data_IF_302229456911
#
_entry.id   IF_302229456911
#
_cell.length_a   1.000
_cell.length_b   1.000
_cell.length_c   1.000
_cell.angle_alpha   90.00
_cell.angle_beta   90.00
_cell.angle_gamma   90.00
#
_symmetry.space_group_name_H-M   'P 1'
#
loop_
_entity.id
_entity.type
_entity.pdbx_description
1 polymer ?
#
# COMPACT_ATOMS: atom_id res chain seq x y z
N UNK A 1 -13.71 -3.18 -11.69
CA UNK A 1 -13.21 -3.43 -9.99
C UNK A 1 -14.19 -3.13 -8.61
N UNK A 2 -15.03 -2.31 -8.83
CA UNK A 2 -15.99 -2.76 -7.77
C UNK A 2 -16.55 -3.70 -7.29
N UNK A 3 -16.92 -4.55 -7.84
CA UNK A 3 -17.22 -6.42 -8.04
C UNK A 3 -16.22 -7.05 -7.05
N UNK A 4 -15.45 -6.57 -6.95
CA UNK A 4 -14.03 -7.45 -6.00
C UNK A 4 -14.87 -7.09 -4.56
N UNK A 5 -14.90 -6.18 -4.46
CA UNK A 5 -15.61 -5.55 -2.71
C UNK A 5 -16.88 -6.10 -2.28
N UNK A 6 -17.72 -6.72 -3.39
CA UNK A 6 -19.04 -6.77 -2.72
C UNK A 6 -19.29 -7.99 -2.83
N UNK A 7 -18.35 -9.36 -3.33
CA UNK A 7 -18.34 -10.96 -4.14
C UNK A 7 -17.36 -12.04 -3.34
N UNK A 8 -16.69 -11.52 -2.62
CA UNK A 8 -15.14 -12.52 -1.88
C UNK A 8 -15.38 -12.27 -0.82
N UNK A 9 -15.51 -13.51 -0.50
CA UNK A 9 -15.02 -13.38 0.75
C UNK A 9 -14.01 -14.03 1.72
N UNK A 10 -12.63 -13.95 0.84
CA UNK A 10 -11.50 -14.55 0.82
C UNK A 10 -10.19 -14.12 0.65
N UNK A 11 -9.40 -14.11 1.19
CA UNK A 11 -7.72 -13.24 0.20
C UNK A 11 -7.68 -14.14 -0.80
N UNK A 12 -7.01 -15.45 -0.83
CA UNK A 12 -7.13 -16.08 -1.81
C UNK A 12 -7.59 -15.97 -3.03
N UNK A 13 -8.94 -15.39 -2.68
CA UNK A 13 -9.94 -15.46 -3.89
C UNK A 13 -9.35 -14.40 -4.83
N UNK A 14 -9.76 -12.92 -3.75
CA UNK A 14 -9.62 -12.06 -4.20
C UNK A 14 -8.07 -11.79 -4.97
N UNK A 15 -7.46 -12.15 -4.45
CA UNK A 15 -5.48 -12.15 -4.95
C UNK A 15 -5.74 -12.88 -6.26
N UNK A 16 -6.27 -14.12 -6.29
CA UNK A 16 -6.25 -15.11 -7.82
C UNK A 16 -7.22 -14.11 -8.87
N UNK A 17 -8.09 -13.24 -8.51
CA UNK A 17 -8.84 -12.64 -9.79
C UNK A 17 -8.42 -11.39 -9.97
N UNK A 18 -7.21 -10.82 -9.13
CA UNK A 18 -6.74 -9.35 -8.82
C UNK A 18 -5.52 -9.78 -9.96
N UNK A 19 -4.79 -10.77 -9.66
CA UNK A 19 -3.98 -11.34 -10.67
C UNK A 19 -4.00 -11.95 -12.17
N UNK A 20 -5.42 -12.51 -12.62
CA UNK A 20 -5.44 -13.13 -13.71
C UNK A 20 -6.58 -12.31 -14.60
N UNK A 21 -7.26 -11.70 -14.09
CA UNK A 21 -8.40 -10.55 -14.43
C UNK A 21 -7.81 -9.57 -15.67
N UNK A 22 -8.17 -9.91 -16.77
CA UNK A 22 -7.86 -8.29 -17.83
C UNK A 22 -8.20 -7.49 -17.48
N UNK A 23 -7.62 -6.51 -17.24
CA UNK A 23 -7.89 -4.76 -17.03
C UNK A 23 -7.16 -4.03 -18.22
N UNK A 24 -7.96 -2.95 -18.53
CA UNK A 24 -8.08 -2.01 -19.44
C UNK A 24 -6.89 -1.04 -19.29
N UNK A 25 -6.25 -0.91 -18.12
CA UNK A 25 -4.99 0.09 -17.85
C UNK A 25 -4.15 -0.70 -16.98
N UNK A 26 -2.82 -0.68 -16.96
CA UNK A 26 -1.79 -1.18 -15.79
C UNK A 26 -1.88 -0.66 -14.72
N UNK A 27 -2.09 -1.11 -13.63
CA UNK A 27 -2.21 -0.96 -12.34
C UNK A 27 -1.53 -1.69 -11.33
N UNK A 28 -1.07 -1.34 -9.52
CA UNK A 28 -0.88 -1.61 -8.65
C UNK A 28 -2.11 -2.16 -7.67
N UNK A 29 -2.32 -3.96 -7.35
CA UNK A 29 -2.89 -3.74 -6.55
C UNK A 29 -2.48 -4.09 -4.80
N UNK A 30 -3.05 -3.68 -3.98
CA UNK A 30 -2.30 -3.91 -2.57
C UNK A 30 -3.78 -4.45 -1.78
N UNK A 31 -3.01 -6.20 -1.98
CA UNK A 31 -4.18 -6.56 -0.85
C UNK A 31 -3.34 -7.01 0.11
N UNK A 32 -4.56 -7.00 1.63
CA UNK A 32 -4.39 -7.52 3.03
C UNK A 32 -5.26 -8.48 3.23
N UNK A 33 -4.94 -9.69 3.57
CA UNK A 33 -6.16 -10.34 4.58
C UNK A 33 -6.34 -10.22 5.72
N UNK A 34 -6.68 -11.51 6.76
CA UNK A 34 -7.10 -11.82 7.97
C UNK A 34 -6.28 -12.23 8.69
N UNK A 35 -5.30 -12.86 8.07
CA UNK A 35 -4.33 -13.78 8.80
C UNK A 35 -3.33 -13.45 8.37
N UNK A 36 -2.00 -13.43 9.50
CA UNK A 36 -0.58 -13.65 9.24
C UNK A 36 0.19 -13.61 8.03
N UNK A 37 0.58 -12.93 7.62
CA UNK A 37 1.04 -13.42 5.86
C UNK A 37 0.48 -13.21 4.72
N UNK A 38 -0.82 -12.86 5.29
CA UNK A 38 -1.47 -12.33 4.14
C UNK A 38 -1.72 -11.19 3.62
N UNK A 39 -0.65 -10.81 2.83
CA UNK A 39 -0.49 -9.12 2.05
C UNK A 39 0.82 -9.15 1.01
N UNK A 40 0.28 -8.69 0.02
CA UNK A 40 0.69 -8.69 -1.23
C UNK A 40 0.47 -7.51 -2.00
N UNK A 41 1.71 -6.85 -2.67
CA UNK A 41 1.52 -6.43 -4.12
C UNK A 41 1.38 -6.91 -5.15
N UNK A 42 0.08 -6.46 -6.33
CA UNK A 42 0.42 -7.36 -7.15
C UNK A 42 0.20 -6.04 -8.81
N UNK A 43 1.73 -6.23 -9.07
CA UNK A 43 2.15 -5.22 -9.98
C UNK A 43 1.85 -5.97 -11.66
N UNK A 44 0.75 -5.10 -12.11
CA UNK A 44 -0.44 -5.68 -13.58
C UNK A 44 -0.26 -4.51 -14.10
N UNK A 45 0.06 -5.66 -15.79
CA UNK A 45 0.04 -5.00 -17.17
C UNK A 45 -1.47 -5.27 -17.20
N UNK A 46 -2.18 -4.98 -18.44
CA UNK A 46 -3.67 -5.12 -18.79
C UNK A 46 -3.79 -6.76 -18.38
N UNK A 47 -3.24 -7.70 -19.72
CA UNK A 47 -3.24 -9.12 -19.79
C UNK A 47 -2.66 -9.99 -18.96
N UNK A 48 -1.50 -9.37 -17.87
CA UNK A 48 -0.74 -10.59 -16.90
C UNK A 48 -0.54 -9.60 -15.81
N UNK A 49 0.02 -10.18 -15.05
CA UNK A 49 0.64 -10.26 -13.64
C UNK A 49 2.35 -10.25 -14.06
N UNK A 50 2.92 -8.92 -13.36
CA UNK A 50 4.36 -8.99 -13.78
C UNK A 50 5.10 -9.44 -12.49
N UNK A 51 4.67 -9.51 -11.61
CA UNK A 51 5.01 -9.32 -10.29
C UNK A 51 4.23 -9.71 -9.28
N UNK A 52 4.48 -10.40 -8.34
CA UNK A 52 3.34 -10.44 -6.96
C UNK A 52 4.69 -10.76 -5.44
N UNK A 53 4.48 -9.32 -4.97
CA UNK A 53 5.20 -9.40 -3.59
C UNK A 53 4.74 -9.57 -2.57
N UNK A 54 4.81 -10.36 -1.73
CA UNK A 54 4.18 -10.73 -0.55
C UNK A 54 5.32 -10.39 0.61
N UNK A 55 4.46 -10.42 1.83
CA UNK A 55 5.07 -10.68 2.79
C UNK A 55 5.61 -11.84 2.76
N UNK A 56 6.84 -12.06 4.12
CA UNK A 56 7.41 -13.10 4.38
C UNK A 56 7.85 -12.84 5.69
N UNK A 57 7.31 -13.03 6.32
CA UNK A 57 7.34 -12.98 8.36
C UNK A 57 8.62 -13.77 8.46
N UNK A 58 8.82 -14.98 7.86
CA UNK A 58 9.88 -15.48 8.15
C UNK A 58 11.32 -15.26 7.85
N UNK A 59 11.27 -14.68 7.11
CA UNK A 59 12.15 -13.83 6.46
C UNK A 59 12.73 -12.18 7.17
N UNK A 60 11.45 -12.14 7.83
CA UNK A 60 11.48 -10.33 8.39
C UNK A 60 10.55 -9.44 7.46
N UNK A 61 10.47 -10.00 6.22
CA UNK A 61 9.42 -8.90 6.06
C UNK A 61 7.88 -8.39 6.29
N UNK A 62 8.15 -7.56 7.24
CA UNK A 62 6.72 -7.52 7.92
C UNK A 62 5.79 -6.29 7.17
N UNK A 63 6.03 -4.90 6.26
CA UNK A 63 5.67 -4.76 5.28
C UNK A 63 5.38 -5.18 3.99
N UNK A 64 4.84 -4.54 3.40
CA UNK A 64 5.04 -4.29 1.66
C UNK A 64 4.61 -2.59 1.30
N UNK A 65 4.95 -2.07 0.70
CA UNK A 65 5.04 -0.78 0.21
C UNK A 65 5.11 -0.78 -1.28
N UNK A 66 4.01 0.16 -1.79
CA UNK A 66 3.98 0.53 -2.89
C UNK A 66 3.32 2.01 -3.33
N UNK A 67 4.14 2.42 -4.32
CA UNK A 67 3.82 4.16 -4.72
C UNK A 67 3.70 3.98 -6.08
N UNK A 68 4.00 4.72 -6.83
CA UNK A 68 3.64 4.93 -8.46
C UNK A 68 4.38 4.23 -9.40
N UNK A 69 5.33 3.68 -9.30
CA UNK A 69 6.80 2.54 -9.61
C UNK A 69 6.94 1.21 -9.14
N UNK A 70 7.42 0.90 -10.16
CA UNK A 70 7.69 -0.72 -10.09
C UNK A 70 8.88 -0.86 -9.14
N UNK A 71 8.68 -2.04 -8.28
CA UNK A 71 9.64 -1.95 -7.46
C UNK A 71 10.88 -2.82 -7.53
N UNK A 72 11.56 -3.38 -8.87
CA UNK A 72 12.67 -3.16 -8.83
C UNK A 72 13.33 -1.95 -10.47
N UNK A 73 12.40 -0.68 -10.27
CA UNK A 73 13.02 0.40 -10.49
C UNK A 73 13.31 1.13 -9.94
N UNK A 74 14.30 2.23 -10.46
CA UNK A 74 14.20 3.26 -9.57
C UNK A 74 13.30 4.08 -9.58
N UNK A 75 13.20 5.19 -8.19
CA UNK A 75 11.92 6.49 -8.61
C UNK A 75 12.26 7.12 -9.79
N UNK A 76 10.87 7.45 -9.79
CA UNK A 76 11.39 9.18 -10.88
C UNK A 76 11.97 10.28 -9.87
N UNK A 77 13.10 10.82 -10.03
CA UNK A 77 13.77 11.60 -8.71
C UNK A 77 13.33 12.32 -8.25
N UNK A 78 12.17 13.14 -8.90
CA UNK A 78 11.23 14.11 -8.56
C UNK A 78 10.63 13.87 -7.44
N UNK A 79 9.99 12.57 -7.46
CA UNK A 79 9.09 11.44 -6.93
C UNK A 79 9.48 10.38 -6.60
N UNK A 80 10.36 10.56 -5.27
CA UNK A 80 10.42 9.66 -3.75
C UNK A 80 10.36 9.27 -2.66
N UNK A 81 8.91 9.20 -3.15
CA UNK A 81 8.17 9.17 -1.45
C UNK A 81 8.21 7.21 -1.10
N UNK A 82 8.94 6.47 -1.67
CA UNK A 82 8.99 5.20 -1.31
C UNK A 82 10.52 5.03 -0.08
N UNK A 83 11.25 5.69 -0.71
CA UNK A 83 12.28 5.75 0.11
C UNK A 83 12.29 6.64 1.71
N UNK A 84 11.79 7.43 1.55
CA UNK A 84 11.02 7.79 3.30
C UNK A 84 9.83 7.23 3.98
N UNK A 85 8.91 6.74 2.98
CA UNK A 85 8.06 5.92 4.03
C UNK A 85 8.88 4.74 4.14
N UNK A 86 9.91 4.00 3.44
CA UNK A 86 10.48 2.53 3.97
C UNK A 86 11.34 3.13 5.38
N UNK A 87 12.03 4.17 5.56
CA UNK A 87 12.29 4.69 6.74
C UNK A 87 12.06 5.20 7.91
N UNK A 88 10.86 5.51 7.66
CA UNK A 88 9.69 5.51 8.90
C UNK A 88 9.18 4.25 9.05
N UNK A 89 9.24 3.38 7.86
CA UNK A 89 8.61 1.96 8.80
C UNK A 89 9.72 1.56 9.48
N UNK A 90 11.10 1.46 9.03
CA UNK A 90 11.56 0.63 9.49
C UNK A 90 12.21 1.56 10.80
N UNK A 91 12.49 2.57 11.37
CA UNK A 91 12.18 3.38 12.59
C UNK A 91 11.28 2.98 13.71
N UNK A 92 9.88 2.79 13.14
CA UNK A 92 8.93 2.36 13.72
C UNK A 92 9.15 1.34 14.25
N UNK A 93 9.85 -0.07 13.56
CA UNK A 93 9.52 -1.27 13.60
C UNK A 93 8.43 -2.53 14.31
N UNK A 94 8.45 -3.18 13.67
CA UNK A 94 7.59 -3.96 13.63
C UNK A 94 6.23 -4.00 15.08
N UNK A 95 7.20 -4.05 16.23
CA UNK A 95 6.77 -3.94 17.56
C UNK A 95 6.01 -2.85 17.73
N UNK A 96 6.46 -1.47 17.12
CA UNK A 96 5.17 -0.35 17.85
C UNK A 96 4.28 0.01 16.21
N UNK A 97 3.90 -1.21 15.08
CA UNK A 97 3.33 -0.32 14.20
C UNK A 97 1.53 -0.82 15.25
N UNK A 98 1.14 0.39 14.51
CA UNK A 98 -0.32 0.24 15.08
C UNK A 98 -1.03 1.79 14.45
N UNK A 99 -2.64 1.86 14.06
CA UNK A 99 -2.73 3.41 13.60
C UNK A 99 -1.95 4.19 13.66
N UNK A 100 -2.00 4.88 15.01
CA UNK A 100 -1.29 5.92 15.33
C UNK A 100 0.62 6.12 14.41
N UNK A 101 0.60 4.82 14.62
CA UNK A 101 2.28 4.80 14.05
C UNK A 101 2.49 4.74 12.93
N UNK A 102 1.42 4.30 11.97
CA UNK A 102 1.27 4.34 10.61
C UNK A 102 0.49 5.72 10.19
N UNK A 103 0.19 6.38 10.91
CA UNK A 103 -0.45 7.50 10.25
C UNK A 103 0.94 8.90 10.35
N UNK A 104 1.58 8.37 11.57
CA UNK A 104 2.82 9.39 11.37
C UNK A 104 3.92 9.17 10.29
N UNK A 105 3.79 7.99 9.88
CA UNK A 105 4.60 7.44 8.35
C UNK A 105 3.57 8.31 7.12
N UNK A 106 2.52 8.22 6.72
CA UNK A 106 1.85 8.71 6.19
C UNK A 106 1.72 10.19 6.28
N UNK A 107 2.11 10.91 7.32
CA UNK A 107 2.23 12.36 7.68
C UNK A 107 3.53 12.75 7.54
N UNK A 108 4.30 11.93 7.13
CA UNK A 108 5.55 12.81 6.82
C UNK A 108 5.84 13.28 5.79
N UNK A 109 6.10 14.40 5.21
CA UNK A 109 7.04 15.11 4.14
C UNK A 109 7.92 14.12 3.44
N UNK A 110 7.69 13.39 2.33
CA UNK A 110 7.42 13.77 1.21
C UNK A 110 5.81 12.87 1.10
N UNK A 111 5.73 12.05 1.87
CA UNK A 111 4.83 10.68 1.64
C UNK A 111 3.15 11.26 2.06
N UNK A 112 3.23 12.58 2.98
CA UNK A 112 2.50 13.44 2.55
C UNK A 112 2.69 14.60 2.08
N UNK A 113 1.78 15.08 0.93
CA UNK A 113 2.23 16.36 0.22
C UNK A 113 1.01 16.92 -0.50
N UNK A 114 1.03 17.47 -1.53
CA UNK A 114 0.00 18.72 -1.73
C UNK A 114 -0.99 17.92 -2.45
N UNK A 115 -1.26 16.84 -3.38
CA UNK A 115 -2.00 15.91 -3.71
C UNK A 115 -2.23 15.20 -2.90
N UNK A 116 -2.24 15.06 -1.40
CA UNK A 116 -2.87 13.96 -0.56
C UNK A 116 -3.86 14.66 -0.33
N UNK A 117 -5.42 13.71 -0.52
CA UNK A 117 -6.64 14.25 -0.48
C UNK A 117 -7.24 13.78 0.94
N UNK A 118 -6.65 12.61 1.10
CA UNK A 118 -7.08 11.92 2.05
C UNK A 118 -6.36 10.80 2.85
N UNK A 119 -6.36 10.15 3.72
CA UNK A 119 -5.37 9.23 4.51
C UNK A 119 -6.47 8.31 5.35
N UNK A 120 -6.27 6.77 4.85
CA UNK A 120 -7.34 5.75 5.17
C UNK A 120 -6.51 5.10 6.09
N UNK A 121 -6.90 3.92 6.89
CA UNK A 121 -5.85 3.73 7.96
C UNK A 121 -6.91 2.44 8.30
N UNK A 122 -6.68 1.11 7.63
CA UNK A 122 -7.64 -0.02 8.00
C UNK A 122 -6.90 -1.24 8.81
N UNK A 123 -8.12 -2.14 9.87
CA UNK A 123 -7.35 -3.20 10.17
C UNK A 123 -8.77 -4.07 10.24
N UNK A 124 -8.45 -5.47 9.58
CA UNK A 124 -9.42 -6.36 8.88
C UNK A 124 -10.27 -7.02 10.47
N UNK A 125 -9.32 -7.37 10.43
CA UNK A 125 -9.33 -8.06 11.87
C UNK A 125 -10.57 -7.74 12.86
N UNK A 126 -10.44 -6.33 12.98
CA UNK A 126 -11.25 -5.87 14.54
C UNK A 126 -12.14 -5.10 13.53
N UNK A 127 -12.26 -5.19 12.47
CA UNK A 127 -13.47 -4.35 11.39
C UNK A 127 -13.30 -2.57 11.82
N UNK A 128 -12.27 -2.25 11.36
CA UNK A 128 -11.70 -0.85 11.98
C UNK A 128 -11.50 -0.23 10.46
N UNK A 129 -11.99 1.08 10.41
CA UNK A 129 -12.07 1.45 9.26
C UNK A 129 -12.08 3.30 9.34
N UNK A 130 -11.22 4.09 9.12
CA UNK A 130 -11.11 5.12 9.48
C UNK A 130 -10.32 6.15 8.32
N UNK A 131 -10.86 7.23 7.77
CA UNK A 131 -10.29 8.06 6.64
C UNK A 131 -10.15 9.78 7.08
N UNK A 132 -9.35 10.54 6.93
CA UNK A 132 -8.99 11.59 7.53
C UNK A 132 -9.03 12.33 6.22
N UNK A 133 -9.31 13.56 5.90
CA UNK A 133 -9.17 14.23 4.84
C UNK A 133 -7.50 15.30 5.80
N UNK A 134 -6.66 15.73 4.44
CA UNK A 134 -5.17 16.03 4.79
C UNK A 134 -5.36 17.37 4.09
N UNK A 135 -4.56 18.33 4.32
CA UNK A 135 -4.15 19.01 4.05
C UNK A 135 -2.65 19.37 4.64
N UNK A 136 -1.80 19.41 3.62
CA UNK A 136 -0.53 19.69 3.46
C UNK A 136 0.54 21.29 3.17
N UNK A 137 0.14 22.74 4.61
CA UNK A 137 0.31 23.62 4.49
C UNK A 137 2.10 23.92 4.03
N UNK A 138 2.31 25.09 3.68
CA UNK A 138 3.42 25.33 2.99
C UNK A 138 4.49 25.59 4.30
N UNK A 139 6.08 24.86 3.99
CA UNK A 139 6.38 24.64 2.38
C UNK A 139 6.12 22.93 2.23
N UNK A 140 5.01 22.62 1.71
CA UNK A 140 5.24 21.59 1.01
C UNK A 140 5.33 20.86 -0.42
N UNK A 141 5.60 19.33 -0.87
CA UNK A 141 6.30 19.48 -2.57
C UNK A 141 5.00 19.15 -3.15
N UNK A 142 4.53 19.52 -4.19
CA UNK A 142 3.85 19.49 -5.03
C UNK A 142 3.34 18.43 -5.47
N UNK A 143 3.76 16.90 -5.12
CA UNK A 143 3.30 15.43 -5.57
C UNK A 143 4.24 14.64 -4.60
#
# INVERSE_FOLDING_TARGET
MKGIYEFFLVYEEAKNILTKTKILAPAYFILGGNKSGEGCVITRDRTRSLDIYELDPKQGRWYVLQTNYDRWKNPFFLDDRRTPAKMCLNRTTQENISFATMYDVLSTKPVLNKLTVYTTLIDVTKGHFETYLRDCPDPCIGW
#
